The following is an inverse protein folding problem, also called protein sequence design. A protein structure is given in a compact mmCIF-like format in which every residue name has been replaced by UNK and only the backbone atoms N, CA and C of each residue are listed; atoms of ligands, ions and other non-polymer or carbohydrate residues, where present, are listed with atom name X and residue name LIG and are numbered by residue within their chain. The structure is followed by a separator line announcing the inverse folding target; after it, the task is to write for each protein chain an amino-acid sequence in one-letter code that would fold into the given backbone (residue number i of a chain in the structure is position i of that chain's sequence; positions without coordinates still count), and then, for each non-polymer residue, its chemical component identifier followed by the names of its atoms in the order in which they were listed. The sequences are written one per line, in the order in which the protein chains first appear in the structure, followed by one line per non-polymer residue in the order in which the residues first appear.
data_IF_861001157370
#
_entry.id   IF_861001157370
#
_cell.length_a   1.000
_cell.length_b   1.000
_cell.length_c   1.000
_cell.angle_alpha   90.00
_cell.angle_beta   90.00
_cell.angle_gamma   90.00
#
_symmetry.space_group_name_H-M   'P 1'
#
loop_
_entity.id
_entity.type
_entity.pdbx_description
1 polymer ?
#
# COMPACT_ATOMS: atom_id res chain seq x y z
N UNK A 1 -3.28 -3.78 -4.99
CA UNK A 1 -2.18 -2.92 -4.75
C UNK A 1 -1.36 -3.92 -3.95
N UNK A 2 0.05 -4.27 -4.48
CA UNK A 2 1.07 -4.94 -3.49
C UNK A 2 1.67 -4.09 -2.38
N UNK A 3 2.01 -4.97 -1.60
CA UNK A 3 3.00 -4.75 -0.32
C UNK A 3 4.11 -5.08 0.08
N UNK A 4 5.26 -4.12 0.67
CA UNK A 4 6.03 -5.19 1.20
C UNK A 4 6.89 -5.83 0.34
N UNK A 5 7.24 -7.41 0.51
CA UNK A 5 8.02 -8.09 -0.15
C UNK A 5 7.20 -8.19 -1.62
N UNK A 6 5.64 -8.43 -1.65
CA UNK A 6 5.35 -8.68 -2.92
C UNK A 6 5.04 -7.58 -3.95
N UNK A 7 5.56 -6.20 -3.58
CA UNK A 7 5.78 -5.57 -4.41
C UNK A 7 6.95 -5.43 -5.27
N UNK A 8 7.94 -6.27 -4.74
CA UNK A 8 9.26 -7.01 -5.55
C UNK A 8 8.51 -7.40 -6.65
N UNK A 9 7.23 -7.52 -7.44
CA UNK A 9 7.06 -8.35 -8.67
C UNK A 9 6.09 -7.19 -8.92
N UNK A 10 6.00 -5.81 -8.71
CA UNK A 10 5.10 -5.00 -9.55
C UNK A 10 5.86 -4.59 -10.27
N UNK A 11 4.94 -3.96 -11.50
CA UNK A 11 5.71 -3.51 -12.61
C UNK A 11 5.93 -2.19 -12.48
N UNK A 12 5.63 -1.17 -11.25
CA UNK A 12 6.08 -0.20 -10.86
C UNK A 12 5.77 -0.15 -9.17
N UNK A 13 6.46 0.29 -8.49
CA UNK A 13 7.22 0.16 -7.16
C UNK A 13 7.16 1.45 -6.65
N UNK A 14 6.83 2.07 -5.28
CA UNK A 14 6.73 3.18 -5.03
C UNK A 14 7.42 3.14 -3.22
N UNK A 15 7.71 4.12 -2.53
CA UNK A 15 7.90 3.98 -1.13
C UNK A 15 7.10 5.16 -0.41
N UNK A 16 6.41 4.75 0.43
CA UNK A 16 5.49 5.70 1.38
C UNK A 16 5.44 5.41 2.65
N UNK A 17 4.85 6.43 4.09
CA UNK A 17 4.80 6.29 4.76
C UNK A 17 3.78 5.61 5.52
N UNK A 18 3.82 4.49 6.63
CA UNK A 18 2.18 4.13 7.24
C UNK A 18 2.12 5.57 8.09
N UNK A 19 0.93 5.68 8.16
CA UNK A 19 0.19 6.81 9.24
C UNK A 19 -0.34 6.12 10.05
N UNK A 20 -1.15 4.68 9.30
CA UNK A 20 -1.99 3.93 10.61
C UNK A 20 -2.16 2.26 9.77
N UNK A 21 -2.13 1.71 10.81
CA UNK A 21 -2.43 0.51 10.45
C UNK A 21 -3.45 0.20 11.40
N UNK A 22 -4.82 -1.27 11.07
CA UNK A 22 -5.41 -1.76 12.01
C UNK A 22 -5.80 -3.30 11.10
N UNK A 23 -6.03 -3.94 12.17
CA UNK A 23 -6.34 -5.30 11.63
C UNK A 23 -8.02 -5.73 11.78
N UNK A 24 -8.18 -6.07 10.96
CA UNK A 24 -9.87 -6.64 11.06
C UNK A 24 -10.20 -7.67 11.37
N UNK A 25 -9.29 -8.85 11.33
CA UNK A 25 -9.20 -10.12 11.42
C UNK A 25 -9.27 -10.87 10.42
N UNK A 26 -9.12 -10.59 9.35
CA UNK A 26 -8.27 -10.96 7.82
C UNK A 26 -7.52 -10.63 7.38
N UNK A 27 -7.31 -9.82 7.55
CA UNK A 27 -6.04 -9.02 6.82
C UNK A 27 -5.78 -7.58 7.73
N UNK A 28 -4.06 -6.63 7.39
CA UNK A 28 -4.27 -5.18 7.75
C UNK A 28 -4.53 -4.63 6.48
N UNK A 29 -5.40 -3.10 7.52
CA UNK A 29 -5.65 -2.19 6.39
C UNK A 29 -4.59 -1.31 6.51
N UNK A 30 -3.90 -0.83 6.22
CA UNK A 30 -2.53 -0.21 6.19
C UNK A 30 -3.02 1.77 5.49
N UNK A 31 -2.74 2.84 6.43
CA UNK A 31 -2.71 3.77 5.34
C UNK A 31 -1.32 4.59 5.42
N UNK A 32 -1.31 4.56 4.05
CA UNK A 32 0.36 4.96 3.45
C UNK A 32 0.12 6.70 2.98
N UNK A 33 0.58 7.33 3.48
CA UNK A 33 0.83 8.40 2.80
C UNK A 33 2.20 8.65 1.63
N UNK A 34 1.53 8.98 0.78
CA UNK A 34 2.96 9.29 -0.36
C UNK A 34 2.74 10.57 -1.46
N UNK A 35 4.20 11.33 -1.55
CA UNK A 35 3.69 12.70 -2.10
C UNK A 35 2.55 13.16 -2.10
N UNK A 36 1.80 13.44 -0.84
CA UNK A 36 0.95 14.40 -0.56
C UNK A 36 -0.67 13.71 -0.27
N UNK A 37 -0.53 12.67 -0.90
CA UNK A 37 -1.71 11.87 -1.12
C UNK A 37 -1.93 10.45 0.29
N UNK A 38 -3.33 10.17 0.39
CA UNK A 38 -3.18 9.46 1.21
C UNK A 38 -3.83 7.89 0.58
N UNK A 39 -3.06 7.01 0.68
CA UNK A 39 -3.28 5.57 0.13
C UNK A 39 -3.82 4.62 0.71
N UNK A 40 -4.58 3.87 0.43
CA UNK A 40 -5.43 2.42 1.41
C UNK A 40 -4.90 1.39 1.09
N UNK A 41 -4.31 0.31 1.51
CA UNK A 41 -4.18 -1.25 1.04
C UNK A 41 -4.22 -1.83 2.13
N UNK A 42 -4.77 -3.74 1.47
CA UNK A 42 -4.80 -4.20 2.24
C UNK A 42 -3.71 -5.66 1.70
N UNK A 43 -3.26 -5.81 2.91
CA UNK A 43 -1.97 -6.86 3.52
C UNK A 43 -2.45 -8.08 4.31
N UNK A 44 -1.31 -8.98 3.86
CA UNK A 44 -2.11 -10.08 4.56
C UNK A 44 -1.03 -10.79 5.84
N UNK A 45 -2.17 -11.19 6.53
CA UNK A 45 -1.86 -11.29 7.92
C UNK A 45 -0.71 -11.81 8.46
N UNK A 46 0.19 -12.17 7.82
CA UNK A 46 1.69 -12.73 8.33
C UNK A 46 2.70 -10.97 7.85
N UNK A 47 2.18 -9.89 7.01
CA UNK A 47 2.57 -9.15 7.12
C UNK A 47 3.72 -8.42 8.32
N UNK A 48 4.95 -8.53 8.37
CA UNK A 48 6.13 -8.46 9.05
C UNK A 48 5.45 -6.76 10.14
N UNK A 49 6.14 -7.24 11.09
CA UNK A 49 5.43 -5.67 12.17
C UNK A 49 6.07 -4.44 11.56
N UNK A 50 7.40 -4.17 11.36
CA UNK A 50 8.10 -3.48 10.57
C UNK A 50 7.63 -2.91 9.53
N UNK A 51 6.43 -3.43 8.32
CA UNK A 51 5.58 -2.66 7.50
C UNK A 51 4.53 -2.63 7.76
N UNK A 52 4.11 -2.65 8.94
CA UNK A 52 2.79 -2.19 9.59
C UNK A 52 2.29 -1.62 10.40
N UNK A 53 3.86 -1.15 10.76
CA UNK A 53 3.84 -0.40 12.14
C UNK A 53 3.53 1.57 11.30
N UNK A 54 2.63 2.49 12.47
CA UNK A 54 3.09 3.35 11.85
C UNK A 54 4.42 4.46 12.21
N UNK A 55 4.36 5.52 11.20
CA UNK A 55 5.59 5.99 11.44
C UNK A 55 7.29 5.40 10.46
N UNK A 56 6.88 3.93 9.80
CA UNK A 56 7.33 3.14 8.97
C UNK A 56 7.22 3.63 7.62
N UNK A 57 8.44 3.58 7.09
CA UNK A 57 8.46 3.24 5.48
C UNK A 57 7.87 2.47 4.62
N UNK A 58 7.49 2.47 3.97
CA UNK A 58 6.39 0.80 3.24
C UNK A 58 6.82 0.79 1.68
N UNK A 59 7.12 -0.24 1.00
CA UNK A 59 7.61 -0.36 -0.39
C UNK A 59 5.73 -0.91 -0.67
N UNK A 60 5.29 -0.34 -1.63
CA UNK A 60 4.21 -0.37 -2.66
C UNK A 60 4.12 -0.56 -3.74
N UNK A 61 3.53 -1.58 -4.87
CA UNK A 61 2.99 -1.47 -6.16
C UNK A 61 2.03 -1.71 -6.57
N UNK A 62 1.44 -1.50 -8.19
CA UNK A 62 0.42 -2.09 -8.82
C UNK A 62 1.16 -2.71 -9.96
N UNK A 63 -0.12 -3.58 -10.42
CA UNK A 63 -0.08 -4.09 -12.10
C UNK A 63 -0.80 -3.42 -12.84
N UNK A 64 -0.30 -2.88 -14.03
CA UNK A 64 -0.69 -1.66 -14.69
C UNK A 64 -2.05 -2.30 -15.16
N UNK A 65 -2.45 -3.45 -15.56
CA UNK A 65 -3.56 -4.09 -15.93
C UNK A 65 -4.46 -4.23 -15.00
N UNK A 66 -4.34 -3.97 -13.29
CA UNK A 66 -5.27 -3.79 -12.51
C UNK A 66 -5.88 -2.25 -12.57
N UNK A 67 -5.20 -1.22 -12.81
CA UNK A 67 -5.54 0.15 -12.77
C UNK A 67 -6.34 0.59 -13.73
N UNK A 68 -7.24 1.06 -12.75
CA UNK A 68 -8.35 1.84 -14.07
C UNK A 68 -7.59 3.26 -13.89
N UNK A 69 -8.17 3.70 -15.34
CA UNK A 69 -7.95 5.43 -15.50
C UNK A 69 -9.39 5.98 -15.75
N UNK A 70 -9.25 7.03 -14.78
CA UNK A 70 -10.58 7.46 -14.91
C UNK A 70 -9.95 9.08 -15.56
N UNK A 71 -11.46 10.23 -16.63
CA UNK A 71 -10.81 11.28 -17.35
C UNK A 71 -11.25 12.23 -16.12
N UNK A 72 -10.75 13.15 -16.14
CA UNK A 72 -11.06 14.35 -16.09
C UNK A 72 -12.21 15.04 -16.01
N UNK A 73 -13.11 15.00 -15.08
CA UNK A 73 -14.30 15.98 -16.26
C UNK A 73 -14.53 17.44 -15.80
N UNK A 74 -14.52 17.79 -17.55
CA UNK A 74 -14.88 18.92 -17.84
C UNK A 74 -15.13 19.74 -17.46
#
# INVERSE_FOLDING_TARGET
MLVGRASEGAARCYQGNIVMSTFCGLHWKLLIEHQGQMLVAYAPVDLPEQERMAGQSVSFGFQPEQAMTFRESA
#
